data_IF_290991458802
#
_entry.id   IF_290991458802
#
_cell.length_a   1.000
_cell.length_b   1.000
_cell.length_c   1.000
_cell.angle_alpha   90.00
_cell.angle_beta   90.00
_cell.angle_gamma   90.00
#
_symmetry.space_group_name_H-M   'P 1'
#
loop_
_entity.id
_entity.type
_entity.pdbx_description
1 polymer ?
#
# COMPACT_ATOMS: atom_id res chain seq x y z
N UNK A 1 35.88 47.06 -8.96
CA UNK A 1 36.13 45.20 -9.35
C UNK A 1 37.15 44.67 -8.69
N UNK A 2 37.76 45.08 -7.48
CA UNK A 2 38.34 44.07 -6.55
C UNK A 2 37.36 43.67 -5.76
N UNK A 3 35.97 43.95 -5.53
CA UNK A 3 34.78 43.30 -4.22
C UNK A 3 34.02 42.90 -5.08
N UNK A 4 33.64 43.07 -6.27
CA UNK A 4 32.81 41.74 -7.27
C UNK A 4 33.49 40.47 -7.41
N UNK A 5 35.06 40.52 -7.56
CA UNK A 5 35.26 39.08 -7.80
C UNK A 5 35.76 38.60 -6.48
N UNK A 6 35.93 38.96 -5.54
CA UNK A 6 35.60 38.26 -3.82
C UNK A 6 34.32 37.74 -3.93
N UNK A 7 33.29 38.25 -4.20
CA UNK A 7 31.79 37.65 -3.91
C UNK A 7 31.60 36.95 -4.88
N UNK A 8 32.14 36.57 -6.57
CA UNK A 8 31.86 35.51 -7.25
C UNK A 8 32.66 34.34 -6.87
N UNK A 9 34.12 34.12 -5.83
CA UNK A 9 34.76 33.47 -5.14
C UNK A 9 34.06 32.99 -4.26
N UNK A 10 33.40 33.87 -3.52
CA UNK A 10 33.04 33.27 -2.19
C UNK A 10 31.56 32.67 -2.97
N UNK A 11 30.96 32.92 -3.52
CA UNK A 11 29.47 32.19 -4.39
C UNK A 11 29.75 30.63 -4.88
N UNK A 12 30.96 30.64 -5.28
CA UNK A 12 31.29 29.79 -6.30
C UNK A 12 31.69 28.32 -5.31
N UNK A 13 32.58 29.06 -4.16
CA UNK A 13 33.15 28.18 -3.08
C UNK A 13 31.85 27.77 -2.69
N UNK A 14 30.52 27.79 -2.47
CA UNK A 14 29.29 27.92 -1.42
C UNK A 14 29.22 26.75 -2.41
N UNK A 15 28.37 26.92 -3.44
CA UNK A 15 28.28 26.14 -4.48
C UNK A 15 28.49 24.82 -4.62
N UNK A 16 30.26 24.59 -4.38
CA UNK A 16 30.85 24.03 -4.54
C UNK A 16 30.68 22.68 -3.50
N UNK A 17 30.78 23.67 -1.92
CA UNK A 17 30.51 23.07 -0.70
C UNK A 17 29.24 22.13 -0.86
N UNK A 18 28.22 22.82 -1.39
CA UNK A 18 27.09 22.10 -1.56
C UNK A 18 26.71 21.13 -2.46
N UNK A 19 27.31 21.24 -3.45
CA UNK A 19 27.33 19.84 -4.73
C UNK A 19 27.97 18.74 -3.76
N UNK A 20 28.72 18.79 -3.12
CA UNK A 20 29.61 17.73 -2.35
C UNK A 20 29.02 17.38 -1.55
N UNK A 21 28.23 18.39 -0.52
CA UNK A 21 27.31 17.77 0.44
C UNK A 21 26.21 16.69 -0.01
N UNK A 22 25.32 17.50 -1.30
CA UNK A 22 24.52 16.62 -2.08
C UNK A 22 25.06 15.10 -2.71
N UNK A 23 26.34 15.21 -2.70
CA UNK A 23 27.26 14.13 -3.64
C UNK A 23 26.75 12.91 -2.54
N UNK A 24 28.08 13.18 -1.33
CA UNK A 24 27.88 12.35 -0.18
C UNK A 24 26.16 12.52 0.61
N UNK A 25 25.50 12.81 0.76
CA UNK A 25 24.19 12.26 0.89
C UNK A 25 23.43 11.36 0.25
N UNK A 26 23.56 11.95 -1.09
CA UNK A 26 22.79 10.78 -2.11
C UNK A 26 23.65 9.35 -2.34
N UNK A 27 25.08 9.62 -1.94
CA UNK A 27 25.79 8.23 -1.56
C UNK A 27 24.86 7.12 -0.40
N UNK A 28 24.90 7.92 0.80
CA UNK A 28 24.34 7.56 1.67
C UNK A 28 23.37 6.50 2.04
N UNK A 29 22.46 7.19 1.17
CA UNK A 29 21.01 6.64 1.45
C UNK A 29 20.57 5.68 -0.15
N UNK A 30 21.17 5.47 -1.38
CA UNK A 30 21.50 4.98 -2.12
C UNK A 30 21.50 3.24 -2.28
N UNK A 31 22.48 3.07 -1.48
CA UNK A 31 22.87 1.44 -0.42
C UNK A 31 21.95 0.77 0.02
N UNK A 32 20.67 1.10 0.94
CA UNK A 32 19.82 0.37 1.98
C UNK A 32 18.44 0.41 0.95
N UNK A 33 18.16 -0.01 -0.07
CA UNK A 33 17.48 -0.26 -0.77
C UNK A 33 16.50 -1.70 -0.26
N UNK A 34 17.36 -3.07 -0.57
CA UNK A 34 17.09 -4.23 -0.92
C UNK A 34 17.62 -5.05 0.76
N UNK A 35 17.86 -4.28 1.83
CA UNK A 35 18.63 -5.05 3.54
C UNK A 35 16.93 -4.93 3.74
N UNK A 36 16.30 -4.41 3.77
CA UNK A 36 14.83 -3.95 4.78
C UNK A 36 13.66 -5.10 4.30
N UNK A 37 13.44 -5.50 3.33
CA UNK A 37 12.79 -6.46 2.87
C UNK A 37 12.43 -7.57 3.55
N UNK A 38 11.09 -8.35 3.78
CA UNK A 38 10.89 -9.45 4.20
C UNK A 38 10.23 -10.40 3.60
N UNK A 39 10.74 -11.74 3.00
CA UNK A 39 10.32 -12.56 1.70
C UNK A 39 9.36 -13.09 2.83
N UNK A 40 8.21 -13.48 2.01
CA UNK A 40 7.58 -14.43 2.83
C UNK A 40 7.23 -15.92 1.74
N UNK A 41 7.46 -16.77 1.81
CA UNK A 41 7.62 -18.19 1.00
C UNK A 41 6.60 -19.34 1.56
N UNK A 42 5.74 -20.26 0.61
CA UNK A 42 4.77 -21.17 0.99
C UNK A 42 5.46 -22.45 1.96
N UNK A 43 6.62 -22.26 1.65
CA UNK A 43 7.58 -23.75 2.67
C UNK A 43 7.73 -22.96 4.21
N UNK A 44 6.78 -22.08 4.64
CA UNK A 44 6.89 -21.51 6.13
C UNK A 44 5.48 -20.89 6.45
N UNK A 45 4.43 -20.39 5.54
CA UNK A 45 3.48 -20.11 5.91
C UNK A 45 2.80 -21.47 7.13
N UNK A 46 2.55 -21.17 7.82
CA UNK A 46 1.95 -22.17 9.23
C UNK A 46 0.86 -23.22 8.02
N UNK A 47 1.32 -24.08 7.52
CA UNK A 47 0.36 -25.14 6.97
C UNK A 47 -0.07 -25.62 8.72
N UNK A 48 -0.51 -25.35 9.04
CA UNK A 48 -1.97 -25.90 10.19
C UNK A 48 -2.00 -26.92 9.35
N UNK A 49 -1.72 -28.13 8.94
CA UNK A 49 -2.10 -29.46 8.18
C UNK A 49 -2.78 -28.69 6.97
N UNK A 50 -1.74 -29.74 5.75
CA UNK A 50 -2.43 -30.21 4.42
C UNK A 50 -3.70 -31.06 4.97
N UNK A 51 -4.53 -30.32 5.58
CA UNK A 51 -6.12 -30.52 4.91
C UNK A 51 -5.67 -29.59 3.30
N UNK A 52 -6.47 -30.73 2.30
CA UNK A 52 -7.53 -29.50 1.34
C UNK A 52 -8.32 -28.44 1.48
N UNK A 53 -7.63 -27.62 2.66
CA UNK A 53 -9.16 -26.33 2.51
C UNK A 53 -9.78 -26.21 1.51
N UNK A 54 -10.62 -26.38 0.91
CA UNK A 54 -11.26 -26.09 -0.07
C UNK A 54 -11.45 -24.54 0.11
N UNK A 55 -10.91 -23.71 -0.41
CA UNK A 55 -11.25 -22.32 -1.08
C UNK A 55 -12.76 -22.37 -1.15
N UNK A 56 -13.77 -21.67 -0.48
CA UNK A 56 -14.63 -21.73 -0.37
C UNK A 56 -15.84 -21.48 -1.68
N UNK A 57 -15.80 -22.75 -2.06
CA UNK A 57 -16.34 -23.18 -3.65
C UNK A 57 -16.97 -22.29 -4.47
N UNK A 58 -17.35 -21.43 -3.33
CA UNK A 58 -18.41 -20.53 -3.84
C UNK A 58 -18.00 -19.30 -3.33
N UNK A 59 -16.22 -18.86 -3.77
CA UNK A 59 -16.00 -17.84 -3.94
C UNK A 59 -16.59 -16.85 -4.69
N UNK A 60 -18.01 -15.62 -3.85
CA UNK A 60 -18.30 -14.70 -4.86
C UNK A 60 -17.65 -13.54 -5.04
N UNK A 61 -17.04 -13.07 -5.88
CA UNK A 61 -16.43 -11.58 -5.81
C UNK A 61 -17.70 -10.93 -6.01
N UNK A 62 -17.12 -9.90 -4.49
CA UNK A 62 -18.02 -8.80 -3.89
C UNK A 62 -18.03 -7.78 -4.60
N UNK A 63 -16.95 -7.06 -5.44
CA UNK A 63 -16.68 -6.09 -5.97
C UNK A 63 -16.90 -6.22 -7.32
N UNK A 64 -17.36 -7.08 -8.40
CA UNK A 64 -17.28 -7.55 -9.64
C UNK A 64 -17.08 -5.84 -10.54
N UNK A 65 -17.30 -4.86 -9.99
CA UNK A 65 -17.38 -3.67 -11.12
C UNK A 65 -15.88 -3.36 -10.97
N UNK A 66 -14.89 -3.41 -10.13
CA UNK A 66 -13.44 -3.15 -9.87
C UNK A 66 -12.59 -4.27 -10.69
N UNK A 67 -13.16 -5.51 -10.32
CA UNK A 67 -12.39 -6.62 -11.47
C UNK A 67 -12.68 -5.95 -12.73
N UNK A 68 -13.79 -5.99 -12.90
CA UNK A 68 -13.88 -5.77 -14.58
C UNK A 68 -13.17 -4.47 -15.36
N UNK A 69 -13.02 -3.43 -14.40
CA UNK A 69 -12.08 -2.68 -14.68
C UNK A 69 -10.48 -2.85 -15.04
N UNK A 70 -10.45 -3.48 -13.60
CA UNK A 70 -8.92 -4.11 -13.68
C UNK A 70 -8.63 -4.86 -14.72
N UNK A 71 -9.55 -5.65 -15.64
CA UNK A 71 -9.21 -6.94 -16.58
C UNK A 71 -8.79 -5.78 -17.55
N UNK A 72 -9.80 -4.38 -18.15
CA UNK A 72 -9.82 -3.57 -18.99
C UNK A 72 -8.53 -2.82 -19.21
N UNK A 73 -8.02 -2.55 -18.06
CA UNK A 73 -6.68 -1.82 -17.66
C UNK A 73 -5.47 -2.56 -18.43
N UNK A 74 -5.87 -4.24 -17.97
CA UNK A 74 -4.48 -4.83 -18.83
C UNK A 74 -3.20 -4.77 -18.68
N UNK A 75 -2.71 -4.60 -17.10
CA UNK A 75 -1.85 -4.09 -16.33
C UNK A 75 -1.47 -5.59 -15.42
N UNK A 76 -0.02 -5.56 -15.40
CA UNK A 76 0.69 -6.62 -14.21
C UNK A 76 1.45 -6.31 -13.94
N UNK A 77 2.51 -5.60 -12.22
CA UNK A 77 1.18 -6.04 -11.50
C UNK A 77 0.31 -4.59 -11.38
N UNK A 78 -0.62 -4.95 -10.77
CA UNK A 78 -2.00 -3.67 -10.40
C UNK A 78 -0.87 -3.10 -9.19
N UNK A 79 -0.88 -1.70 -8.91
CA UNK A 79 -0.77 -0.99 -8.17
C UNK A 79 -1.73 -0.45 -7.56
N UNK A 80 -2.53 -0.61 -6.28
CA UNK A 80 -3.18 -0.16 -5.57
C UNK A 80 -3.54 0.91 -4.25
N UNK A 81 -4.36 1.72 -4.54
CA UNK A 81 -4.45 2.56 -3.55
C UNK A 81 -6.21 3.05 -3.16
N UNK A 82 -5.87 3.09 -1.72
CA UNK A 82 -7.38 3.39 -1.13
C UNK A 82 -7.47 4.90 -0.40
N UNK A 83 -8.06 5.68 -0.72
CA UNK A 83 -8.40 7.24 -0.35
C UNK A 83 -9.92 7.29 0.14
N UNK A 84 -9.75 8.20 0.89
CA UNK A 84 -10.90 9.06 0.99
C UNK A 84 -10.99 10.76 0.78
N UNK A 85 -11.72 11.56 0.81
CA UNK A 85 -11.45 12.91 0.87
C UNK A 85 -10.26 13.69 1.31
N UNK A 86 -10.00 13.62 2.50
CA UNK A 86 -8.74 13.75 3.43
C UNK A 86 -7.45 13.59 2.89
N UNK A 87 -7.53 12.69 2.25
CA UNK A 87 -6.11 12.24 1.63
C UNK A 87 -6.38 12.77 0.00
N UNK A 88 -6.95 12.97 -0.55
CA UNK A 88 -6.98 13.78 -1.81
C UNK A 88 -5.57 14.84 -2.35
N UNK A 89 -5.44 15.68 -0.88
CA UNK A 89 -3.98 16.78 -1.07
C UNK A 89 -3.25 15.76 -1.19
N UNK A 90 -2.98 14.84 -0.46
CA UNK A 90 -1.96 13.66 -0.73
C UNK A 90 -1.54 13.14 -2.07
N UNK A 91 -2.91 12.62 -2.74
CA UNK A 91 -2.63 11.65 -3.73
C UNK A 91 -2.37 12.59 -4.96
N UNK A 92 -2.63 13.77 -4.87
CA UNK A 92 -2.73 14.84 -6.21
C UNK A 92 -1.04 14.94 -5.52
N UNK A 93 -0.34 15.65 -4.75
CA UNK A 93 1.01 15.34 -4.48
C UNK A 93 2.00 14.44 -4.62
N UNK A 94 1.21 12.88 -4.91
CA UNK A 94 1.86 11.95 -5.05
C UNK A 94 1.73 11.60 -6.79
N UNK A 95 0.63 11.72 -7.13
CA UNK A 95 0.42 12.04 -8.55
C UNK A 95 1.98 12.79 -9.48
N UNK A 96 1.79 13.84 -9.06
CA UNK A 96 3.14 15.09 -9.33
C UNK A 96 4.54 14.52 -8.75
N UNK A 97 4.78 13.73 -7.95
CA UNK A 97 5.38 13.29 -7.30
C UNK A 97 6.19 12.19 -8.30
N UNK A 98 5.36 11.12 -9.17
CA UNK A 98 5.36 10.41 -9.65
C UNK A 98 5.14 10.08 -11.56
N UNK A 99 4.50 11.47 -11.91
CA UNK A 99 4.41 11.74 -12.79
C UNK A 99 4.98 10.92 -14.07
N UNK A 100 6.34 11.85 -13.87
CA UNK A 100 7.82 11.23 -14.87
C UNK A 100 7.96 9.59 -14.89
N UNK A 101 7.69 8.98 -13.50
CA UNK A 101 7.79 7.55 -13.65
C UNK A 101 7.28 6.18 -14.67
N UNK A 102 6.11 6.33 -15.31
CA UNK A 102 5.85 5.99 -16.33
C UNK A 102 4.70 5.06 -15.43
N UNK A 103 4.65 4.99 -14.22
CA UNK A 103 3.63 3.99 -13.47
C UNK A 103 1.88 4.27 -13.29
N UNK A 104 1.43 5.36 -13.77
CA UNK A 104 0.31 5.82 -13.58
C UNK A 104 -1.28 4.82 -14.14
N UNK A 105 -0.76 4.42 -15.32
CA UNK A 105 -1.56 3.52 -16.02
C UNK A 105 -1.65 2.07 -15.41
N UNK A 106 -0.77 1.87 -14.38
CA UNK A 106 -0.78 0.27 -13.55
C UNK A 106 -1.66 0.96 -12.23
N UNK A 107 -1.98 2.37 -12.21
CA UNK A 107 -2.39 2.67 -10.57
C UNK A 107 -4.08 2.11 -10.30
N UNK A 108 -4.55 1.34 -9.93
CA UNK A 108 -5.64 1.66 -9.50
C UNK A 108 -6.26 2.86 -7.98
N UNK A 109 -6.80 4.00 -8.27
CA UNK A 109 -7.58 4.51 -6.80
C UNK A 109 -8.97 4.13 -6.86
N UNK A 110 -8.71 4.29 -5.87
CA UNK A 110 -10.31 3.15 -4.95
C UNK A 110 -10.58 4.75 -3.79
N UNK A 111 -11.88 5.37 -4.21
CA UNK A 111 -12.34 6.31 -3.51
C UNK A 111 -13.41 5.88 -2.70
N UNK A 112 -13.67 6.70 -1.51
CA UNK A 112 -14.67 6.12 -0.46
C UNK A 112 -15.99 7.32 -1.06
N UNK A 113 -15.88 7.89 -2.13
CA UNK A 113 -16.90 8.87 -2.49
C UNK A 113 -16.82 9.57 -3.79
N UNK A 114 -18.13 9.54 -4.44
CA UNK A 114 -18.08 9.84 -6.21
C UNK A 114 -17.47 11.40 -6.08
N UNK A 115 -17.22 12.16 -4.91
CA UNK A 115 -17.01 13.46 -5.25
C UNK A 115 -15.29 13.53 -5.36
N UNK A 116 -14.89 12.62 -4.68
CA UNK A 116 -13.28 12.44 -4.55
C UNK A 116 -12.61 11.38 -6.00
N UNK A 117 -13.70 10.79 -6.68
CA UNK A 117 -13.35 9.89 -7.55
C UNK A 117 -13.54 10.74 -8.91
N UNK A 118 -14.67 11.96 -9.04
CA UNK A 118 -14.94 12.86 -9.87
C UNK A 118 -13.97 14.05 -9.88
N UNK A 119 -13.63 14.29 -9.10
CA UNK A 119 -12.14 15.45 -8.72
C UNK A 119 -10.89 14.70 -9.18
N UNK A 120 -10.46 13.42 -9.06
CA UNK A 120 -9.68 12.97 -9.65
C UNK A 120 -9.32 12.94 -11.21
N UNK A 121 -10.77 12.43 -11.17
CA UNK A 121 -10.64 12.25 -13.09
C UNK A 121 -10.88 13.67 -14.16
N UNK A 122 -11.17 14.87 -13.01
CA UNK A 122 -11.37 15.46 -13.91
C UNK A 122 -9.95 16.11 -14.17
N UNK A 123 -9.37 16.06 -12.90
CA UNK A 123 -7.38 16.43 -12.57
C UNK A 123 -6.62 15.88 -13.44
N UNK A 124 -6.70 14.20 -13.39
CA UNK A 124 -6.01 13.51 -13.71
C UNK A 124 -6.51 12.17 -14.72
N UNK A 125 -6.71 13.03 -15.96
CA UNK A 125 -7.87 11.68 -16.85
C UNK A 125 -7.03 10.36 -17.43
N UNK A 126 -6.14 10.19 -17.46
CA UNK A 126 -4.94 8.75 -17.80
C UNK A 126 -4.58 8.05 -16.17
N UNK A 127 -5.09 8.32 -15.27
CA UNK A 127 -5.34 7.47 -13.77
C UNK A 127 -6.81 6.51 -14.01
N UNK A 128 -6.75 5.48 -13.24
CA UNK A 128 -8.05 4.75 -13.11
C UNK A 128 -8.48 4.60 -11.88
N UNK A 129 -9.59 5.08 -11.84
CA UNK A 129 -10.40 5.46 -10.37
C UNK A 129 -11.52 5.27 -10.54
N UNK A 130 -12.06 4.09 -9.51
CA UNK A 130 -13.42 3.39 -9.31
C UNK A 130 -13.57 4.37 -7.37
N UNK A 131 -14.84 4.57 -7.42
CA UNK A 131 -15.59 4.77 -6.17
C UNK A 131 -16.15 3.78 -5.41
N UNK A 132 -15.94 3.34 -4.17
CA UNK A 132 -16.92 2.53 -3.71
C UNK A 132 -18.39 2.65 -2.54
N UNK A 133 -19.44 2.38 -2.46
CA UNK A 133 -20.66 2.67 -1.90
C UNK A 133 -20.17 2.09 0.05
N UNK A 134 -21.39 3.08 0.55
CA UNK A 134 -21.72 3.02 1.63
C UNK A 134 -20.43 3.21 2.83
N UNK A 135 -19.30 4.10 2.06
CA UNK A 135 -18.13 4.80 2.95
C UNK A 135 -18.20 6.26 3.67
N UNK A 136 -19.70 6.64 3.18
CA UNK A 136 -19.54 8.01 3.18
C UNK A 136 -19.04 8.74 4.83
N UNK A 137 -19.57 7.71 5.66
CA UNK A 137 -19.26 7.93 7.12
C UNK A 137 -17.56 8.12 7.39
N UNK A 138 -16.95 7.35 6.79
CA UNK A 138 -15.09 7.55 6.81
C UNK A 138 -14.98 8.42 5.75
N UNK A 139 -15.24 9.34 5.14
CA UNK A 139 -14.72 10.11 4.14
C UNK A 139 -14.18 11.31 4.52
N UNK A 140 -14.13 11.66 5.73
CA UNK A 140 -13.53 12.58 6.92
C UNK A 140 -11.77 12.19 7.02
N UNK A 141 -11.49 12.92 7.28
CA UNK A 141 -10.06 12.28 8.32
C UNK A 141 -9.82 11.37 9.11
N UNK A 142 -9.58 10.36 9.30
CA UNK A 142 -9.42 9.15 10.34
C UNK A 142 -8.24 8.81 11.23
N UNK A 143 -8.34 9.64 12.34
CA UNK A 143 -7.09 8.82 12.90
C UNK A 143 -6.93 7.40 13.06
N UNK A 144 -5.52 6.91 13.10
CA UNK A 144 -4.72 5.66 13.16
C UNK A 144 -5.57 4.80 14.39
N UNK A 145 -5.79 3.73 14.06
CA UNK A 145 -6.59 2.53 15.19
C UNK A 145 -7.78 3.21 16.09
N UNK A 146 -8.55 3.70 15.08
CA UNK A 146 -9.88 4.31 15.70
C UNK A 146 -11.11 3.62 14.66
N UNK A 147 -12.37 3.11 15.31
CA UNK A 147 -13.08 2.74 14.78
C UNK A 147 -13.46 2.92 13.03
N UNK A 148 -13.49 3.92 12.44
CA UNK A 148 -13.43 4.68 10.87
C UNK A 148 -12.18 4.24 10.64
N UNK A 149 -11.09 4.42 11.08
CA UNK A 149 -10.02 4.24 9.94
C UNK A 149 -10.47 2.40 9.80
N UNK A 150 -10.67 1.85 11.00
CA UNK A 150 -10.60 0.39 10.73
C UNK A 150 -11.72 -0.19 9.62
N UNK A 151 -12.69 0.52 10.19
CA UNK A 151 -13.67 0.29 8.66
C UNK A 151 -13.29 0.61 7.15
N UNK A 152 -12.41 1.19 6.89
CA UNK A 152 -11.63 2.02 5.75
C UNK A 152 -10.51 0.33 5.83
N UNK A 153 -9.70 0.04 6.42
CA UNK A 153 -8.65 -1.24 6.56
C UNK A 153 -9.45 -2.39 6.11
N UNK A 154 -10.51 -2.59 7.01
CA UNK A 154 -11.73 -3.83 6.59
C UNK A 154 -11.97 -3.68 5.00
N UNK A 155 -12.29 -2.86 4.84
CA UNK A 155 -13.29 -3.03 3.38
C UNK A 155 -12.09 -2.75 1.97
N UNK A 156 -10.25 -2.07 2.65
CA UNK A 156 -9.44 -2.49 1.63
C UNK A 156 -8.99 -3.82 1.84
N UNK A 157 -9.21 -4.42 2.96
CA UNK A 157 -8.70 -6.17 2.95
C UNK A 157 -9.47 -6.71 2.18
N UNK A 158 -11.26 -6.35 1.92
CA UNK A 158 -12.13 -7.15 1.08
C UNK A 158 -11.87 -7.00 -0.27
N UNK A 159 -11.47 -5.81 -0.73
CA UNK A 159 -11.25 -5.59 -1.80
C UNK A 159 -9.91 -6.29 -2.55
N UNK A 160 -9.13 -5.68 -2.07
CA UNK A 160 -7.73 -7.21 -1.75
C UNK A 160 -7.64 -8.55 -2.36
N UNK A 161 -8.34 -8.86 -1.42
CA UNK A 161 -8.75 -10.13 -1.24
C UNK A 161 -9.62 -10.89 -2.55
N UNK A 162 -10.43 -10.00 -3.10
CA UNK A 162 -11.51 -10.33 -4.60
C UNK A 162 -10.36 -9.91 -5.46
N UNK A 163 -9.44 -9.55 -5.20
CA UNK A 163 -8.64 -9.12 -6.33
C UNK A 163 -7.53 -10.52 -6.63
N UNK A 164 -6.96 -10.63 -5.40
CA UNK A 164 -6.09 -11.67 -5.37
C UNK A 164 -6.59 -13.08 -5.62
N UNK A 165 -8.02 -13.18 -5.85
CA UNK A 165 -8.80 -14.38 -6.16
C UNK A 165 -9.51 -14.26 -7.17
N UNK A 166 -9.38 -13.30 -8.12
CA UNK A 166 -8.77 -13.58 -9.60
C UNK A 166 -7.43 -13.33 -10.37
N UNK A 167 -6.67 -13.79 -9.44
CA UNK A 167 -5.15 -13.95 -9.70
C UNK A 167 -4.28 -13.01 -10.58
N UNK A 168 -5.23 -12.06 -9.50
CA UNK A 168 -4.01 -10.43 -10.13
C UNK A 168 -2.56 -10.28 -9.62
N UNK A 169 -1.59 -10.55 -9.37
CA UNK A 169 -0.69 -9.66 -8.35
C UNK A 169 -0.67 -8.26 -8.46
N UNK A 170 -0.56 -7.53 -6.92
CA UNK A 170 -1.32 -6.78 -6.25
C UNK A 170 0.06 -6.11 -5.62
N UNK A 171 0.73 -4.76 -6.13
CA UNK A 171 1.63 -3.92 -4.93
C UNK A 171 0.25 -2.85 -4.34
N UNK A 172 0.01 -2.98 -2.77
CA UNK A 172 -0.90 -2.50 -2.58
C UNK A 172 0.37 -1.01 -1.88
N UNK A 173 0.05 0.42 -2.08
CA UNK A 173 0.72 1.38 -1.37
C UNK A 173 -0.20 2.69 -1.13
N UNK A 174 0.50 3.69 -0.24
CA UNK A 174 -0.02 4.34 0.53
C UNK A 174 0.46 6.35 -0.32
N UNK A 175 -0.50 6.67 0.08
CA UNK A 175 -0.02 8.36 -1.11
C UNK A 175 0.71 9.31 -0.42
N UNK A 176 0.71 8.94 1.13
CA UNK A 176 1.43 9.77 1.87
C UNK A 176 3.10 9.50 2.23
N UNK A 177 3.49 9.50 0.98
CA UNK A 177 4.63 8.83 0.85
C UNK A 177 5.64 9.54 -0.57
N UNK A 178 6.84 9.45 -0.47
CA UNK A 178 7.52 10.29 -1.84
C UNK A 178 7.91 8.80 -2.72
N UNK A 179 8.00 8.73 -4.01
CA UNK A 179 8.77 7.73 -4.47
C UNK A 179 10.22 8.66 -5.26
N UNK A 180 11.61 7.85 -5.28
CA UNK A 180 12.47 8.20 -5.70
C UNK A 180 12.55 7.68 -7.05
N UNK A 181 12.24 6.45 -7.21
CA UNK A 181 12.11 5.77 -8.57
C UNK A 181 10.69 4.95 -8.63
N UNK A 182 10.46 4.66 -10.05
CA UNK A 182 9.47 3.34 -10.24
C UNK A 182 9.81 1.53 -9.59
N UNK A 183 9.02 1.72 -8.66
CA UNK A 183 10.09 0.01 -7.98
C UNK A 183 9.15 -0.84 -8.63
N UNK A 184 8.45 -1.33 -9.74
CA UNK A 184 7.84 -1.91 -10.33
C UNK A 184 8.65 -2.76 -10.81
N UNK A 185 10.02 -2.76 -11.64
CA UNK A 185 10.98 -3.46 -12.11
C UNK A 185 12.22 -4.19 -10.90
N UNK A 186 12.01 -3.50 -10.08
CA UNK A 186 13.00 -4.26 -8.43
C UNK A 186 11.89 -5.34 -7.96
N UNK A 187 10.55 -4.87 -7.67
CA UNK A 187 9.34 -6.36 -7.16
C UNK A 187 9.10 -7.43 -8.13
N UNK A 188 9.19 -7.51 -9.36
CA UNK A 188 8.62 -8.38 -10.07
C UNK A 188 9.68 -9.45 -10.18
N UNK A 189 11.18 -8.86 -9.74
CA UNK A 189 12.31 -9.81 -10.12
C UNK A 189 12.11 -10.54 -8.60
N UNK A 190 11.03 -10.74 -7.73
CA UNK A 190 10.58 -11.46 -6.82
C UNK A 190 9.36 -12.90 -7.29
N UNK A 191 9.49 -13.02 -7.90
CA UNK A 191 8.70 -13.99 -8.43
C UNK A 191 8.66 -15.62 -8.10
N UNK A 192 9.65 -16.19 -7.06
CA UNK A 192 9.38 -16.88 -5.80
C UNK A 192 9.25 -16.84 -4.84
N UNK A 193 8.80 -15.73 -4.39
CA UNK A 193 7.73 -15.32 -2.62
C UNK A 193 6.34 -15.04 -3.25
N UNK A 194 5.91 -15.34 -2.37
CA UNK A 194 3.96 -14.93 -2.03
C UNK A 194 3.88 -13.29 -1.71
N UNK A 195 4.89 -13.44 -0.83
CA UNK A 195 4.42 -11.93 -0.51
C UNK A 195 6.05 -10.67 -0.15
N UNK A 196 5.72 -9.76 -0.70
CA UNK A 196 6.92 -8.73 0.29
C UNK A 196 6.34 -7.81 1.13
N UNK A 197 7.32 -7.49 2.00
CA UNK A 197 6.68 -6.72 3.22
C UNK A 197 7.35 -5.80 3.96
N UNK A 198 7.52 -4.39 4.16
CA UNK A 198 8.64 -3.89 4.95
C UNK A 198 8.52 -3.85 6.30
N UNK A 199 9.57 -3.87 7.36
CA UNK A 199 9.17 -4.07 8.76
C UNK A 199 8.95 -2.60 9.49
N UNK A 200 8.22 -2.79 10.14
CA UNK A 200 7.98 -1.33 11.24
C UNK A 200 9.77 -0.85 11.80
N UNK A 201 9.96 0.17 11.33
CA UNK A 201 11.39 0.86 12.52
C UNK A 201 10.85 0.86 13.81
N UNK A 202 11.85 0.36 14.55
CA UNK A 202 11.45 0.51 15.86
C UNK A 202 10.51 -0.89 16.60
N UNK A 203 9.59 -1.67 15.75
CA UNK A 203 9.02 -2.58 15.83
C UNK A 203 8.95 -4.20 15.59
N UNK A 204 10.24 -4.32 16.36
CA UNK A 204 10.36 -6.35 16.09
C UNK A 204 9.17 -6.88 16.14
N UNK A 205 8.65 -8.22 14.60
CA UNK A 205 7.54 -8.62 14.39
C UNK A 205 6.46 -7.86 13.80
N UNK A 206 6.72 -6.44 13.65
CA UNK A 206 5.66 -5.62 12.50
C UNK A 206 6.20 -5.49 11.30
N UNK A 207 5.18 -5.59 10.56
CA UNK A 207 5.30 -5.83 9.67
C UNK A 207 4.47 -4.69 8.79
N UNK A 208 4.83 -3.63 8.01
CA UNK A 208 4.10 -2.31 7.72
C UNK A 208 2.80 -2.51 6.77
N UNK A 209 1.84 -2.24 6.85
CA UNK A 209 0.01 -2.67 6.55
C UNK A 209 0.04 -1.78 4.88
N UNK A 210 1.09 -0.66 4.64
CA UNK A 210 0.63 0.39 3.54
C UNK A 210 1.71 0.20 2.41
N UNK A 211 2.62 -0.95 2.85
CA UNK A 211 3.45 -1.35 1.51
C UNK A 211 3.39 -2.67 1.28
N UNK A 212 3.24 -3.36 0.26
CA UNK A 212 3.16 -4.79 0.30
C UNK A 212 2.99 -5.03 -1.21
N UNK A 213 3.77 -6.30 -1.45
CA UNK A 213 3.40 -6.59 -2.81
C UNK A 213 3.10 -7.76 -2.20
N UNK A 214 2.30 -8.49 -3.14
CA UNK A 214 1.58 -9.83 -3.02
C UNK A 214 1.24 -10.43 -4.71
N UNK A 215 1.94 -11.92 -4.80
CA UNK A 215 1.51 -12.48 -5.65
C UNK A 215 0.87 -13.28 -5.90
N UNK A 216 -0.34 -13.66 -6.56
CA UNK A 216 -1.95 -14.44 -5.61
C UNK A 216 -1.62 -16.20 -6.30
N UNK A 217 -0.42 -16.04 -5.14
CA UNK A 217 -0.50 -18.08 -5.30
C UNK A 217 -1.53 -18.32 -4.09
N UNK A 218 -1.59 -19.67 -3.89
CA UNK A 218 -2.64 -20.07 -3.02
C UNK A 218 -2.00 -20.14 -1.54
N UNK A 219 -0.90 -19.23 -1.11
CA UNK A 219 -0.47 -19.20 0.20
C UNK A 219 -1.00 -17.88 0.45
N UNK A 220 -1.14 -16.79 -0.40
CA UNK A 220 -1.06 -15.49 -0.40
C UNK A 220 -2.70 -15.32 -0.44
N UNK A 221 -3.27 -15.94 -0.91
CA UNK A 221 -4.99 -16.03 -1.37
C UNK A 221 -5.65 -16.99 0.33
N UNK A 222 -4.69 -18.16 0.86
CA UNK A 222 -5.32 -18.34 2.01
C UNK A 222 -4.79 -17.35 3.10
N UNK A 223 -3.50 -16.66 3.56
CA UNK A 223 -3.06 -15.86 4.60
C UNK A 223 -4.12 -14.45 4.40
N UNK A 224 -4.77 -14.10 3.19
CA UNK A 224 -5.23 -12.59 3.22
C UNK A 224 -6.86 -13.04 3.45
N UNK A 225 -7.80 -14.65 3.64
CA UNK A 225 -8.60 -14.99 3.76
C UNK A 225 -8.44 -15.01 5.28
N UNK A 226 -7.76 -15.65 5.74
CA UNK A 226 -7.35 -15.43 7.54
C UNK A 226 -7.73 -14.50 7.63
N UNK A 227 -7.05 -13.14 7.27
CA UNK A 227 -6.60 -11.71 7.54
C UNK A 227 -8.11 -11.34 7.56
N UNK A 228 -8.77 -11.40 6.66
CA UNK A 228 -9.91 -10.90 6.38
C UNK A 228 -10.85 -11.47 7.23
N UNK A 229 -10.97 -12.85 7.61
CA UNK A 229 -11.67 -13.36 8.81
C UNK A 229 -12.15 -12.34 10.18
N UNK A 230 -10.55 -12.38 10.49
CA UNK A 230 -10.32 -11.85 11.75
C UNK A 230 -10.61 -10.05 11.74
N UNK A 231 -10.55 -9.60 10.76
CA UNK A 231 -11.53 -7.99 10.30
C UNK A 231 -12.77 -8.28 10.71
N UNK A 232 -13.08 -8.95 9.76
CA UNK A 232 -14.95 -9.11 10.26
C UNK A 232 -15.14 -9.33 11.18
N UNK A 233 -14.45 -10.18 11.79
CA UNK A 233 -14.85 -10.38 13.56
C UNK A 233 -14.67 -9.48 14.20
N UNK A 234 -13.48 -8.27 14.05
CA UNK A 234 -13.53 -7.15 14.51
C UNK A 234 -14.68 -6.24 14.19
N UNK A 235 -15.26 -6.13 13.03
CA UNK A 235 -15.78 -5.28 12.74
C UNK A 235 -17.45 -5.55 13.14
N UNK A 236 -17.90 -6.86 13.37
CA UNK A 236 -19.29 -7.13 13.94
C UNK A 236 -18.83 -6.71 15.73
N UNK A 237 -17.41 -6.14 16.54
CA UNK A 237 -17.52 -5.89 17.62
C UNK A 237 -17.81 -4.22 17.79
N UNK A 238 -17.08 -3.19 16.61
CA UNK A 238 -17.02 -2.06 16.03
C UNK A 238 -18.06 -1.57 15.41
N UNK A 239 -19.12 -2.29 14.95
CA UNK A 239 -20.25 -1.65 14.11
C UNK A 239 -20.95 -0.79 14.26
N UNK A 240 -21.30 -0.55 16.01
CA UNK A 240 -22.22 0.14 16.52
C UNK A 240 -21.44 1.53 17.14
N UNK A 241 -19.74 1.82 16.98
CA UNK A 241 -19.65 2.71 17.50
C UNK A 241 -18.98 3.61 16.64
N UNK A 242 -18.95 4.84 17.15
CA UNK A 242 -18.72 6.20 16.09
C UNK A 242 -17.12 6.25 15.99
N UNK A 243 -17.32 6.97 14.59
CA UNK A 243 -15.86 6.77 13.76
C UNK A 243 -14.48 7.01 14.76
N UNK A 244 -14.85 8.18 15.55
CA UNK A 244 -13.93 8.72 16.25
C UNK A 244 -13.72 7.38 17.31
N UNK A 245 -14.41 6.43 17.77
CA UNK A 245 -13.79 5.46 18.89
C UNK A 245 -12.42 4.97 19.16
N UNK A 246 -12.01 5.35 19.84
CA UNK A 246 -10.33 4.47 19.61
C UNK A 246 -10.61 3.10 20.13
N UNK A 247 -9.78 2.40 19.28
CA UNK A 247 -10.10 0.89 19.43
C UNK A 247 -8.08 0.51 19.82
N UNK A 248 -8.56 -0.35 20.64
CA UNK A 248 -6.74 -0.83 20.80
C UNK A 248 -6.06 -0.87 20.13
N UNK A 249 -5.06 -0.37 19.90
CA UNK A 249 -3.59 -0.51 18.80
C UNK A 249 -3.10 -2.01 18.41
N UNK A 250 -3.48 -3.26 19.15
CA UNK A 250 -3.18 -4.60 18.69
C UNK A 250 -4.32 -4.94 18.10
N UNK A 251 -5.89 -4.51 17.50
CA UNK A 251 -6.86 -5.05 17.08
C UNK A 251 -6.92 -4.16 15.67
N UNK A 252 -5.82 -3.62 14.96
CA UNK A 252 -5.97 -3.44 13.18
C UNK A 252 -5.35 -4.38 12.15
N UNK A 253 -5.49 -4.43 11.18
CA UNK A 253 -5.18 -4.76 10.20
C UNK A 253 -3.55 -5.25 9.91
N UNK A 254 -2.62 -4.51 10.38
CA UNK A 254 -1.60 -4.32 10.32
C UNK A 254 -0.89 -4.89 11.45
N UNK A 255 -1.19 -5.43 12.83
CA UNK A 255 -1.62 -6.09 13.99
C UNK A 255 -1.27 -7.92 13.33
N UNK A 256 -2.80 -7.63 13.11
CA UNK A 256 -3.53 -8.90 12.40
C UNK A 256 -2.49 -9.74 11.21
N UNK A 257 -2.18 -8.74 10.35
CA UNK A 257 -1.14 -9.75 9.20
C UNK A 257 0.29 -9.97 9.71
N UNK A 258 0.76 -8.77 10.74
CA UNK A 258 1.87 -9.26 11.13
C UNK A 258 2.72 -10.61 12.47
N UNK A 259 1.10 -10.97 13.14
CA UNK A 259 0.97 -12.03 13.81
C UNK A 259 0.50 -13.47 12.82
N UNK A 260 -0.03 -12.87 11.82
CA UNK A 260 -0.19 -14.08 10.92
C UNK A 260 1.00 -14.03 10.35
N UNK A 261 1.97 -13.75 9.79
CA UNK A 261 3.66 -13.84 8.94
C UNK A 261 4.64 -14.16 10.58
N UNK A 262 4.30 -13.84 11.54
CA UNK A 262 5.06 -13.58 12.72
C UNK A 262 6.11 -14.84 12.75
N UNK A 263 6.08 -16.21 12.35
CA UNK A 263 7.29 -16.93 12.85
C UNK A 263 8.09 -16.84 11.55
N UNK A 264 7.34 -16.19 10.51
CA UNK A 264 8.72 -15.34 9.42
C UNK A 264 9.75 -14.73 9.67
N UNK A 265 9.39 -14.08 10.69
CA UNK A 265 9.99 -12.60 10.80
C UNK A 265 11.02 -12.91 12.40
N UNK A 266 11.06 -14.09 12.72
CA UNK A 266 12.36 -14.23 13.54
C UNK A 266 13.36 -15.68 12.77
N UNK A 267 13.13 -15.94 11.51
CA UNK A 267 14.02 -16.75 11.15
C UNK A 267 15.25 -15.97 10.47
#
# INVERSE_FOLDING_TARGET
MRRIKLTIVSMLVTIVILLVYLSLFTQNYITTGDDNLIFISEHNIKSSKSSSINLPKDYTNKFPEIIDLIRKMNVSPLLVTLINRAYLPFAFSWLCNTEQMGIHKQVLFITTDEESKDQLNKLWPKINVVAISGMSAVSTDQSYSHAGYIRLMIRRTQILLDILQNNIPIFLFEVDCLWIRNPVPSLVKNEGYDILVNPVSNRPGVVAGGFIYMFPTNATKFLWTELNAKLLTLEKKISKLSPEKGIPESENDQMYLSDLVKDELVG
#
